data_IF_569344453992
#
_entry.id   IF_569344453992
#
_cell.length_a   1.000
_cell.length_b   1.000
_cell.length_c   1.000
_cell.angle_alpha   90.00
_cell.angle_beta   90.00
_cell.angle_gamma   90.00
#
_symmetry.space_group_name_H-M   'P 1'
#
loop_
_entity.id
_entity.type
_entity.pdbx_description
1 polymer ?
#
# COMPACT_ATOMS: atom_id res chain seq x y z
N UNK A 1 12.29 -12.92 16.11
CA UNK A 1 11.22 -12.04 16.03
C UNK A 1 10.44 -12.26 14.12
N UNK A 2 11.44 -12.27 12.84
CA UNK A 2 11.16 -12.25 11.69
C UNK A 2 10.59 -13.64 11.34
N UNK A 3 10.89 -14.64 12.05
CA UNK A 3 10.10 -16.15 11.74
C UNK A 3 9.00 -16.22 12.32
N UNK A 4 8.59 -15.20 13.30
CA UNK A 4 7.05 -15.12 13.97
C UNK A 4 6.27 -14.42 13.23
N UNK A 5 7.02 -13.28 12.54
CA UNK A 5 6.02 -12.61 11.07
C UNK A 5 5.51 -13.59 9.60
N UNK A 6 6.90 -14.23 9.57
CA UNK A 6 7.03 -15.51 8.40
C UNK A 6 5.25 -16.11 9.21
N UNK A 7 5.58 -17.16 9.97
CA UNK A 7 4.54 -18.00 10.48
C UNK A 7 3.44 -17.25 10.97
N UNK A 8 3.08 -15.69 10.69
CA UNK A 8 1.82 -15.13 10.48
C UNK A 8 1.34 -15.31 9.44
N UNK A 9 1.98 -14.45 8.00
CA UNK A 9 1.73 -14.89 6.97
C UNK A 9 1.12 -16.06 6.14
N UNK A 10 2.19 -17.16 6.81
CA UNK A 10 2.00 -18.38 6.34
C UNK A 10 0.54 -19.22 6.84
N UNK A 11 0.26 -18.33 8.03
CA UNK A 11 -1.17 -19.10 8.93
C UNK A 11 -2.42 -18.46 8.04
N UNK A 12 -2.35 -17.08 7.45
CA UNK A 12 -3.31 -16.69 6.96
C UNK A 12 -3.57 -16.47 5.61
N UNK A 13 -2.28 -16.45 4.67
CA UNK A 13 -1.75 -16.61 2.91
C UNK A 13 -1.16 -17.68 2.37
N UNK A 14 -1.80 -17.83 1.19
CA UNK A 14 -1.47 -18.58 0.67
C UNK A 14 -0.12 -18.47 -0.24
N UNK A 15 1.11 -19.46 0.06
CA UNK A 15 2.08 -19.25 -0.85
C UNK A 15 2.10 -18.24 -1.77
N UNK A 16 1.11 -18.69 -3.09
CA UNK A 16 1.22 -18.15 -3.93
C UNK A 16 0.51 -16.14 -4.17
N UNK A 17 -0.12 -15.79 -2.60
CA UNK A 17 -0.56 -14.80 -2.62
C UNK A 17 0.76 -13.81 -2.00
N UNK A 18 1.54 -14.10 -1.94
CA UNK A 18 3.21 -13.06 -1.61
C UNK A 18 4.24 -13.77 -2.03
N UNK A 19 4.12 -14.21 -3.70
CA UNK A 19 5.91 -14.77 -4.01
C UNK A 19 7.28 -14.20 -3.69
N UNK A 20 6.61 -12.73 -4.08
CA UNK A 20 7.79 -11.91 -4.12
C UNK A 20 8.14 -11.53 -2.80
N UNK A 21 7.29 -11.28 -1.70
CA UNK A 21 7.46 -10.97 -0.11
C UNK A 21 8.52 -12.25 0.01
N UNK A 22 8.08 -13.81 -0.51
CA UNK A 22 8.72 -14.99 0.30
C UNK A 22 10.17 -14.58 -0.75
N UNK A 23 10.37 -14.50 -1.58
CA UNK A 23 11.70 -14.43 -2.37
C UNK A 23 12.13 -13.15 -1.91
N UNK A 24 11.90 -12.03 -1.63
CA UNK A 24 13.06 -11.70 -0.90
C UNK A 24 13.22 -11.71 1.09
N UNK A 25 12.20 -12.02 1.61
CA UNK A 25 12.64 -12.44 2.98
C UNK A 25 13.80 -13.42 2.69
N UNK A 26 14.01 -14.56 2.00
CA UNK A 26 14.76 -15.49 1.56
C UNK A 26 16.29 -14.86 1.71
N UNK A 27 16.28 -14.18 0.07
CA UNK A 27 17.43 -13.31 -0.37
C UNK A 27 17.76 -12.49 0.66
N UNK A 28 17.24 -11.85 1.22
CA UNK A 28 17.35 -10.63 2.57
C UNK A 28 18.34 -11.54 3.96
N UNK A 29 17.68 -12.35 4.22
CA UNK A 29 18.04 -12.61 5.38
C UNK A 29 19.76 -13.52 5.27
N UNK A 30 20.19 -13.70 3.90
CA UNK A 30 21.83 -14.34 3.50
C UNK A 30 22.24 -12.94 3.47
N UNK A 31 21.59 -11.72 2.40
CA UNK A 31 22.90 -10.94 1.94
C UNK A 31 22.74 -9.72 3.41
N UNK A 32 21.57 -9.54 4.10
CA UNK A 32 21.23 -8.22 4.61
C UNK A 32 21.86 -6.88 4.60
N UNK A 33 21.06 -6.91 3.41
CA UNK A 33 21.29 -5.45 3.08
C UNK A 33 20.74 -4.18 3.11
N UNK A 34 19.65 -4.19 4.30
CA UNK A 34 19.77 -3.43 5.19
C UNK A 34 20.36 -3.20 6.65
N UNK A 35 21.18 -3.99 6.95
CA UNK A 35 21.95 -4.19 8.21
C UNK A 35 22.49 -2.72 8.65
N UNK A 36 22.47 -2.77 10.04
CA UNK A 36 22.49 -1.55 10.31
C UNK A 36 21.54 0.20 10.29
N UNK A 37 20.82 -0.32 9.20
CA UNK A 37 19.60 0.98 9.00
C UNK A 37 18.35 0.99 10.24
N UNK A 38 18.40 1.61 10.39
CA UNK A 38 16.96 2.47 11.18
C UNK A 38 15.76 2.93 10.57
N UNK A 39 14.72 2.34 9.93
CA UNK A 39 13.72 2.27 9.45
C UNK A 39 12.72 3.40 10.08
N UNK A 40 11.73 4.34 9.72
CA UNK A 40 10.49 4.55 10.15
C UNK A 40 9.53 4.10 9.57
N UNK A 41 8.27 3.32 9.60
CA UNK A 41 7.03 2.75 9.00
C UNK A 41 6.15 3.42 9.32
N UNK A 42 5.79 4.97 8.79
CA UNK A 42 4.52 5.52 9.21
C UNK A 42 3.48 5.66 7.72
N UNK A 43 3.03 4.07 7.16
CA UNK A 43 2.13 3.98 6.38
C UNK A 43 1.21 3.00 7.50
N UNK A 44 -0.27 3.15 6.72
CA UNK A 44 -1.15 2.45 7.29
C UNK A 44 -0.48 1.09 8.02
N UNK A 45 -1.38 0.61 9.51
CA UNK A 45 -0.66 -0.36 9.61
C UNK A 45 -1.53 -1.51 10.54
N UNK A 46 -1.63 -2.63 9.56
CA UNK A 46 -2.83 -3.69 9.49
C UNK A 46 -2.13 -4.66 9.38
N UNK A 47 -2.66 -5.86 9.71
CA UNK A 47 -1.95 -7.45 10.12
C UNK A 47 -1.64 -7.96 8.62
N UNK A 48 -2.16 -7.60 7.09
CA UNK A 48 -1.54 -7.50 6.10
C UNK A 48 -0.18 -6.81 5.43
N UNK A 49 0.07 -5.50 6.43
CA UNK A 49 1.15 -5.04 6.16
C UNK A 49 2.43 -5.51 7.13
N UNK A 50 2.48 -6.62 7.88
CA UNK A 50 3.24 -7.42 7.97
C UNK A 50 4.30 -7.92 6.84
N UNK A 51 3.47 -8.00 5.48
CA UNK A 51 4.28 -8.65 4.54
C UNK A 51 5.57 -7.60 3.79
N UNK A 52 4.59 -6.35 3.93
CA UNK A 52 5.99 -5.12 4.07
C UNK A 52 7.14 -5.31 5.06
N UNK A 53 7.05 -5.88 5.96
CA UNK A 53 8.18 -5.24 7.11
C UNK A 53 9.09 -6.47 6.94
N UNK A 54 8.52 -7.32 6.84
CA UNK A 54 9.04 -8.66 7.39
C UNK A 54 10.29 -8.80 6.29
N UNK A 55 10.69 -8.46 5.05
CA UNK A 55 11.73 -8.71 4.01
C UNK A 55 13.17 -7.62 4.57
N UNK A 56 12.41 -6.56 4.97
CA UNK A 56 13.27 -5.12 5.51
C UNK A 56 13.94 -5.64 6.60
N UNK A 57 13.19 -6.19 7.88
CA UNK A 57 13.85 -6.61 9.23
C UNK A 57 14.20 -8.04 8.96
N UNK A 58 14.51 -9.08 8.15
CA UNK A 58 14.68 -10.09 7.55
C UNK A 58 16.42 -9.27 7.09
N UNK A 59 15.79 -8.17 6.39
CA UNK A 59 17.27 -7.60 5.75
C UNK A 59 18.17 -7.05 6.89
N UNK A 60 17.81 -6.82 7.61
CA UNK A 60 18.47 -6.55 8.90
C UNK A 60 18.32 -5.06 9.69
N UNK A 61 17.07 -4.50 9.11
CA UNK A 61 16.33 -3.19 9.63
C UNK A 61 16.64 -3.17 10.88
N UNK A 62 16.39 -2.61 11.59
CA UNK A 62 15.54 -1.59 12.91
C UNK A 62 14.45 -0.96 12.47
N UNK A 63 13.46 -1.72 12.28
CA UNK A 63 12.19 -1.25 12.10
C UNK A 63 11.18 -0.77 13.57
N UNK A 64 10.91 0.81 12.86
CA UNK A 64 9.93 1.40 13.84
C UNK A 64 8.74 1.77 13.15
N UNK A 65 7.23 1.37 13.82
CA UNK A 65 6.22 1.84 13.52
C UNK A 65 5.72 2.65 13.87
N UNK A 66 5.00 3.86 12.80
CA UNK A 66 4.55 5.23 13.65
C UNK A 66 2.59 5.30 13.13
N UNK A 67 1.85 5.34 13.62
CA UNK A 67 0.54 5.79 13.83
C UNK A 67 0.41 6.78 14.09
N UNK A 68 1.27 7.79 14.38
CA UNK A 68 1.04 9.43 14.63
C UNK A 68 0.36 10.15 13.39
N UNK A 69 0.07 11.09 13.99
CA UNK A 69 -0.52 12.05 12.55
C UNK A 69 -2.09 11.28 11.96
N UNK A 70 -2.65 10.48 12.55
CA UNK A 70 -3.68 9.97 11.96
C UNK A 70 -3.20 9.25 11.10
N UNK A 71 -2.65 8.37 10.66
CA UNK A 71 -2.15 6.96 10.00
C UNK A 71 -2.90 6.23 10.19
N UNK A 72 -4.20 5.41 9.25
CA UNK A 72 -4.82 4.14 9.85
C UNK A 72 -4.43 3.21 10.33
N UNK A 73 -4.98 2.71 11.67
CA UNK A 73 -4.22 1.36 12.20
C UNK A 73 -4.87 -0.02 12.87
N UNK A 74 -4.63 -0.52 12.84
CA UNK A 74 -6.11 -1.70 13.57
C UNK A 74 -5.24 -1.70 14.71
N UNK A 75 -5.60 -1.47 16.18
CA UNK A 75 -5.35 -1.55 17.82
C UNK A 75 -4.41 -2.95 18.29
N UNK A 76 -5.52 -3.64 17.13
CA UNK A 76 -5.22 -5.24 17.90
C UNK A 76 -3.80 -5.81 17.06
N UNK A 77 -3.64 -4.96 15.57
CA UNK A 77 -2.36 -5.07 15.20
C UNK A 77 -0.92 -4.55 16.30
N UNK A 78 -1.17 -3.16 16.32
CA UNK A 78 -0.40 -2.62 17.33
C UNK A 78 -0.26 -3.59 18.82
N UNK A 79 -0.87 -3.56 19.72
CA UNK A 79 -1.18 -4.58 20.78
C UNK A 79 0.42 -6.16 20.31
N UNK A 80 -0.78 -6.41 18.99
CA UNK A 80 0.23 -7.80 18.64
C UNK A 80 1.78 -7.36 18.13
N UNK A 81 1.98 -6.55 17.50
CA UNK A 81 3.76 -6.09 16.83
C UNK A 81 4.77 -5.81 18.29
N UNK A 82 3.92 -4.98 18.96
CA UNK A 82 4.70 -4.72 20.83
C UNK A 82 5.04 -5.90 21.34
N UNK A 83 3.88 -6.99 21.19
CA UNK A 83 3.93 -8.33 21.97
C UNK A 83 5.40 -9.23 21.02
N UNK A 84 5.13 -9.29 19.97
CA UNK A 84 6.49 -9.59 18.73
C UNK A 84 7.52 -8.82 19.35
N UNK A 85 8.26 -7.72 19.99
CA UNK A 85 9.08 -6.69 20.53
C UNK A 85 9.48 -5.75 19.04
N UNK A 86 8.83 -5.73 18.23
CA UNK A 86 8.43 -4.24 17.37
C UNK A 86 7.72 -3.32 18.26
N UNK A 87 9.22 -2.31 17.42
CA UNK A 87 8.96 -0.80 18.62
C UNK A 87 7.79 -0.09 17.62
N UNK A 88 6.95 0.54 18.50
CA UNK A 88 6.04 1.55 18.25
C UNK A 88 6.39 2.77 18.90
N UNK A 89 6.45 3.62 18.05
CA UNK A 89 6.88 5.11 18.33
C UNK A 89 5.81 5.56 19.36
N UNK A 90 5.76 6.15 20.39
CA UNK A 90 4.59 7.06 20.77
C UNK A 90 4.66 8.19 20.55
N UNK A 91 5.48 8.89 20.01
CA UNK A 91 6.02 10.93 19.33
C UNK A 91 6.67 10.61 18.18
N UNK A 92 6.98 11.59 17.55
CA UNK A 92 7.53 12.05 16.52
C UNK A 92 9.26 12.39 16.94
N UNK A 93 10.16 11.28 16.70
CA UNK A 93 11.64 11.19 16.74
C UNK A 93 11.87 11.29 15.54
N UNK A 94 13.55 11.46 16.13
CA UNK A 94 14.25 11.18 15.22
C UNK A 94 15.60 10.46 15.14
N UNK A 95 17.04 10.73 14.09
CA UNK A 95 17.65 9.69 14.08
C UNK A 95 17.31 8.54 13.26
N UNK A 96 16.40 8.54 12.28
CA UNK A 96 16.55 7.98 11.39
C UNK A 96 16.82 7.69 10.37
N UNK A 97 17.25 6.56 9.52
CA UNK A 97 18.01 6.34 8.43
C UNK A 97 17.06 6.92 6.62
N UNK A 98 16.01 5.92 6.93
CA UNK A 98 14.84 6.27 6.20
C UNK A 98 13.63 6.08 7.05
N UNK A 99 12.29 6.98 5.98
CA UNK A 99 11.13 7.56 6.43
C UNK A 99 9.91 7.12 5.68
N UNK A 100 9.36 5.56 6.00
CA UNK A 100 8.00 5.51 4.76
C UNK A 100 7.22 5.85 4.81
N UNK A 101 6.92 7.18 4.65
CA UNK A 101 5.58 8.23 5.00
C UNK A 101 4.19 7.79 4.03
N UNK A 102 3.24 8.47 4.28
CA UNK A 102 1.73 8.49 3.78
C UNK A 102 1.03 9.84 4.32
N UNK A 103 0.94 10.49 2.73
CA UNK A 103 0.25 11.54 3.52
C UNK A 103 0.81 12.74 3.94
N UNK A 104 2.19 12.90 3.87
CA UNK A 104 3.49 13.87 4.42
C UNK A 104 3.42 14.12 5.98
N UNK A 105 2.80 12.80 6.75
CA UNK A 105 2.70 13.22 8.11
C UNK A 105 4.01 13.44 9.21
N UNK A 106 5.44 12.99 8.24
CA UNK A 106 6.64 13.00 8.90
C UNK A 106 7.53 13.73 7.84
N UNK A 107 7.08 14.52 6.83
CA UNK A 107 8.03 15.18 5.83
C UNK A 107 8.44 16.71 6.88
N UNK A 108 8.37 16.67 7.99
CA UNK A 108 9.03 17.86 8.67
C UNK A 108 10.65 16.67 9.53
N UNK A 109 10.52 15.23 9.52
CA UNK A 109 11.55 14.89 10.34
C UNK A 109 13.08 15.36 9.16
N UNK A 110 13.72 14.51 9.41
CA UNK A 110 15.60 14.74 8.95
C UNK A 110 16.29 13.23 8.94
N UNK A 111 15.70 12.40 8.01
CA UNK A 111 16.53 11.27 8.09
C UNK A 111 18.09 11.72 7.29
N UNK A 112 18.50 10.32 7.85
CA UNK A 112 20.01 10.50 6.91
C UNK A 112 19.63 10.45 5.32
N UNK A 113 19.09 9.54 4.79
CA UNK A 113 18.88 9.02 3.09
C UNK A 113 17.70 9.78 2.74
N UNK A 114 16.66 9.63 3.12
CA UNK A 114 15.78 10.54 2.60
C UNK A 114 14.04 9.49 2.97
N UNK A 115 13.86 9.66 2.03
CA UNK A 115 11.86 9.53 2.41
C UNK A 115 11.37 8.26 1.21
N UNK A 116 9.94 7.80 1.54
CA UNK A 116 9.54 6.96 0.89
C UNK A 116 7.66 7.25 1.27
N UNK A 117 7.47 8.47 -0.28
CA UNK A 117 5.99 8.42 0.14
C UNK A 117 5.09 7.37 -0.42
N UNK A 118 3.96 7.15 0.04
CA UNK A 118 3.22 6.26 -0.36
C UNK A 118 2.12 6.45 -1.45
N UNK A 119 1.52 7.65 -1.23
CA UNK A 119 0.24 7.58 -1.68
C UNK A 119 0.40 9.39 -2.67
N UNK A 120 1.29 9.72 -3.43
CA UNK A 120 0.97 11.08 -4.30
C UNK A 120 0.57 11.94 -3.05
N UNK A 121 -0.21 12.10 -2.40
CA UNK A 121 -1.06 13.37 -2.04
C UNK A 121 -0.20 13.53 -1.14
N UNK A 122 0.79 13.08 -0.53
CA UNK A 122 2.23 13.64 0.40
C UNK A 122 2.97 13.87 -0.44
N UNK A 123 3.32 13.69 -1.73
CA UNK A 123 4.14 13.82 -1.98
C UNK A 123 5.14 15.80 -2.42
N UNK A 124 4.06 16.46 -2.46
CA UNK A 124 4.31 18.28 -2.48
C UNK A 124 4.67 18.46 -1.17
N UNK A 125 4.50 17.94 -0.09
CA UNK A 125 5.10 18.00 1.17
C UNK A 125 7.04 18.22 1.05
N UNK A 126 7.31 17.46 -0.11
CA UNK A 126 8.52 16.95 0.50
C UNK A 126 9.27 17.69 -0.47
N UNK A 127 8.41 19.13 -1.49
CA UNK A 127 9.01 19.71 -2.72
C UNK A 127 10.43 20.78 -2.11
N UNK A 128 10.11 21.57 -1.01
CA UNK A 128 11.62 21.97 -0.23
C UNK A 128 12.13 21.04 0.71
N UNK A 129 12.09 19.62 0.12
CA UNK A 129 12.83 18.99 1.36
C UNK A 129 14.52 19.20 0.77
N UNK A 130 15.84 19.18 1.43
CA UNK A 130 17.02 18.68 0.99
C UNK A 130 17.25 16.93 0.78
N UNK A 131 16.28 16.51 1.45
CA UNK A 131 16.58 15.03 1.42
C UNK A 131 15.87 14.47 -0.18
N UNK A 132 16.18 13.55 -0.59
CA UNK A 132 15.77 13.05 -1.69
C UNK A 132 13.83 12.34 -0.75
N UNK A 133 13.18 12.48 -2.18
CA UNK A 133 11.94 11.49 -1.70
C UNK A 133 11.14 10.81 -2.81
N UNK A 134 11.46 9.27 -2.23
CA UNK A 134 10.76 8.78 -3.57
C UNK A 134 9.06 8.47 -3.64
N UNK A 135 8.84 9.05 -4.94
CA UNK A 135 7.09 8.72 -4.94
C UNK A 135 7.04 7.67 -5.16
N UNK A 136 6.69 6.73 -4.44
CA UNK A 136 5.86 4.70 -4.71
C UNK A 136 4.54 4.75 -5.34
N UNK A 137 4.06 5.97 -5.37
CA UNK A 137 2.39 6.10 -6.07
C UNK A 137 3.32 6.27 -7.59
N UNK A 138 4.06 6.82 -7.95
CA UNK A 138 4.44 6.50 -9.40
C UNK A 138 5.22 5.47 -10.42
N UNK A 139 5.12 4.64 -8.75
CA UNK A 139 5.76 3.54 -9.59
C UNK A 139 4.64 2.72 -10.46
N UNK A 140 5.31 1.93 -11.63
CA UNK A 140 4.51 0.94 -12.30
C UNK A 140 3.93 -0.27 -11.68
N UNK A 141 4.56 -0.63 -10.47
CA UNK A 141 3.63 -1.50 -9.66
C UNK A 141 2.70 -0.84 -9.19
N UNK A 142 3.12 0.12 -8.00
CA UNK A 142 1.59 0.85 -7.87
C UNK A 142 0.60 1.28 -9.04
N UNK A 143 0.98 1.66 -10.59
CA UNK A 143 -0.29 1.45 -11.17
C UNK A 143 -0.98 0.25 -11.34
N UNK A 144 -0.35 -0.94 -11.28
CA UNK A 144 -1.02 -1.79 -11.43
C UNK A 144 -1.92 -2.31 -10.33
N UNK A 145 -0.90 -2.27 -9.17
CA UNK A 145 -1.70 -2.40 -7.63
C UNK A 145 -3.28 -1.76 -7.32
N UNK A 146 -2.81 -0.25 -7.90
CA UNK A 146 -4.03 0.67 -7.66
C UNK A 146 -5.16 0.63 -9.04
N UNK A 147 -4.91 0.03 -10.22
CA UNK A 147 -5.90 -0.31 -10.80
C UNK A 147 -6.47 -1.76 -10.67
N UNK A 148 -5.97 -3.00 -10.77
CA UNK A 148 -6.52 -3.97 -10.80
C UNK A 148 -6.33 -4.61 -9.49
N UNK A 149 -5.45 -4.15 -8.06
CA UNK A 149 -6.43 -4.55 -6.95
C UNK A 149 -7.10 -3.91 -6.11
N UNK A 150 -7.33 -2.46 -6.64
CA UNK A 150 -8.48 -1.57 -5.77
C UNK A 150 -10.02 -2.36 -6.71
N UNK A 151 -10.00 -2.97 -7.73
CA UNK A 151 -11.18 -3.07 -8.69
C UNK A 151 -11.06 -4.45 -8.15
N UNK A 152 -10.78 -5.14 -7.90
CA UNK A 152 -10.85 -6.14 -7.10
C UNK A 152 -11.19 -6.25 -5.97
N UNK A 153 -10.82 -5.41 -5.10
CA UNK A 153 -10.91 -5.36 -3.63
C UNK A 153 -12.38 -4.54 -3.12
N UNK A 154 -12.67 -3.89 -4.43
CA UNK A 154 -14.27 -3.42 -4.20
C UNK A 154 -15.72 -4.61 -4.60
N UNK A 155 -15.26 -5.51 -5.38
CA UNK A 155 -15.97 -6.78 -5.23
C UNK A 155 -15.92 -7.52 -4.30
N UNK A 156 -14.79 -7.63 -3.44
CA UNK A 156 -14.45 -8.47 -2.45
C UNK A 156 -15.46 -7.79 -1.21
N UNK A 157 -15.23 -6.58 -1.47
CA UNK A 157 -15.60 -5.91 -0.11
C UNK A 157 -17.27 -5.91 -0.28
N UNK A 158 -17.71 -5.22 -1.58
CA UNK A 158 -19.37 -5.63 -1.45
C UNK A 158 -19.53 -6.86 -1.55
N UNK A 159 -19.01 -7.82 -1.60
CA UNK A 159 -19.42 -9.60 -1.26
C UNK A 159 -19.59 -9.75 0.46
N UNK A 160 -18.30 -9.20 1.23
CA UNK A 160 -18.45 -9.40 2.22
C UNK A 160 -19.81 -8.42 3.41
N UNK A 161 -20.05 -7.49 2.25
CA UNK A 161 -21.23 -7.24 3.17
C UNK A 161 -22.68 -7.30 2.42
N UNK A 162 -22.26 -8.68 2.17
CA UNK A 162 -23.36 -9.00 1.41
C UNK A 162 -24.26 -8.61 0.51
N UNK A 163 -23.47 -7.88 -0.47
CA UNK A 163 -24.19 -7.07 -1.82
C UNK A 163 -23.14 -7.80 -2.67
N UNK A 164 -24.20 -8.28 -4.03
CA UNK A 164 -23.95 -8.76 -5.27
C UNK A 164 -23.65 -7.68 -6.05
N UNK A 165 -22.48 -7.72 -6.97
CA UNK A 165 -22.98 -7.49 -8.61
C UNK A 165 -23.27 -8.12 -9.38
N UNK A 166 -24.52 -7.24 -9.69
CA UNK A 166 -25.00 -8.44 -10.88
C UNK A 166 -26.17 -7.58 -11.96
N UNK A 167 -26.01 -7.83 -13.31
CA UNK A 167 -25.89 -7.30 -14.60
C UNK A 167 -27.20 -6.16 -14.18
N UNK A 168 -28.17 -6.62 -13.65
CA UNK A 168 -29.21 -5.85 -13.70
C UNK A 168 -29.33 -4.08 -12.83
N UNK A 169 -27.95 -4.09 -12.27
CA UNK A 169 -27.82 -3.27 -11.47
C UNK A 169 -27.14 -2.01 -12.51
N UNK A 170 -27.48 -0.65 -12.26
CA UNK A 170 -26.12 0.43 -12.63
C UNK A 170 -25.90 0.89 -11.77
N UNK A 171 -24.72 1.19 -12.49
CA UNK A 171 -23.13 1.93 -11.71
C UNK A 171 -22.87 3.24 -12.67
N UNK A 172 -22.76 4.26 -11.39
CA UNK A 172 -22.25 5.78 -11.52
C UNK A 172 -20.98 5.93 -11.30
N UNK A 173 -19.57 5.86 -11.98
CA UNK A 173 -18.53 6.13 -11.50
C UNK A 173 -18.06 7.31 -11.43
N UNK A 174 -17.23 7.89 -10.34
CA UNK A 174 -17.00 9.34 -10.33
C UNK A 174 -15.36 9.25 -10.77
N UNK A 175 -14.80 9.57 -11.54
CA UNK A 175 -13.26 9.57 -11.75
C UNK A 175 -12.78 8.24 -12.30
N UNK A 176 -12.10 8.43 -13.32
CA UNK A 176 -11.69 7.52 -14.36
C UNK A 176 -10.15 7.40 -14.48
N UNK A 177 -9.42 7.97 -13.18
CA UNK A 177 -7.78 7.84 -13.08
C UNK A 177 -7.57 6.26 -13.09
N UNK A 178 -6.57 5.88 -12.51
CA UNK A 178 -5.67 4.68 -11.98
C UNK A 178 -6.79 3.63 -11.32
N UNK A 179 -7.48 3.97 -10.23
CA UNK A 179 -8.31 3.59 -9.55
C UNK A 179 -9.63 3.01 -10.21
N UNK A 180 -10.43 4.40 -10.33
CA UNK A 180 -11.55 4.36 -11.73
C UNK A 180 -11.45 2.96 -12.37
N UNK A 181 -10.44 3.69 -13.46
CA UNK A 181 -10.50 2.53 -14.29
C UNK A 181 -10.56 1.07 -14.44
N UNK A 182 -9.62 0.79 -13.06
CA UNK A 182 -9.69 -1.07 -12.53
C UNK A 182 -10.96 -0.94 -12.10
N UNK A 183 -11.71 -0.44 -11.55
CA UNK A 183 -13.12 -0.59 -11.18
C UNK A 183 -14.12 -0.43 -12.25
N UNK A 184 -13.78 0.06 -13.35
CA UNK A 184 -15.00 0.11 -14.56
C UNK A 184 -14.67 -1.23 -15.22
N UNK A 185 -13.56 -1.61 -15.40
CA UNK A 185 -12.84 -2.78 -15.90
C UNK A 185 -13.42 -4.34 -15.18
N UNK A 186 -13.33 -3.98 -14.01
CA UNK A 186 -14.14 -5.49 -12.77
C UNK A 186 -15.41 -5.36 -13.09
N UNK A 187 -16.44 -3.95 -13.02
CA UNK A 187 -17.59 -4.06 -12.92
C UNK A 187 -18.10 -4.01 -14.86
N UNK A 188 -17.78 -3.98 -15.53
CA UNK A 188 -17.91 -4.62 -16.81
C UNK A 188 -17.52 -5.77 -16.95
N UNK A 189 -16.54 -6.44 -16.50
CA UNK A 189 -16.11 -8.08 -16.80
C UNK A 189 -16.99 -9.04 -15.86
N UNK A 190 -17.96 -8.31 -15.31
CA UNK A 190 -19.54 -8.65 -14.19
C UNK A 190 -20.39 -8.59 -15.01
N UNK A 191 -20.41 -7.80 -16.58
CA UNK A 191 -21.59 -7.29 -17.02
C UNK A 191 -22.41 -6.47 -16.64
N UNK A 192 -21.97 -5.77 -15.79
CA UNK A 192 -22.76 -4.72 -15.30
C UNK A 192 -22.62 -3.14 -16.31
N UNK A 193 -23.52 -2.63 -16.17
CA UNK A 193 -23.41 -1.12 -17.10
C UNK A 193 -22.85 -0.38 -16.23
N UNK A 194 -21.78 0.53 -16.55
CA UNK A 194 -21.07 1.47 -15.98
C UNK A 194 -21.34 2.68 -16.67
N UNK A 195 -21.66 3.87 -16.36
CA UNK A 195 -21.56 5.38 -16.46
C UNK A 195 -20.36 5.99 -15.89
N UNK A 196 -19.40 6.20 -16.86
CA UNK A 196 -18.45 7.60 -16.24
C UNK A 196 -18.82 8.66 -15.96
N UNK A 197 -18.22 9.61 -14.83
CA UNK A 197 -18.15 10.95 -14.81
C UNK A 197 -16.83 11.09 -14.54
N UNK A 198 -15.94 12.21 -15.63
CA UNK A 198 -14.51 12.30 -15.35
C UNK A 198 -14.28 13.31 -15.90
N UNK A 199 -13.74 14.36 -15.30
CA UNK A 199 -13.33 16.02 -15.71
C UNK A 199 -12.37 15.75 -16.85
N UNK A 200 -11.19 14.79 -17.09
CA UNK A 200 -10.28 14.74 -17.89
C UNK A 200 -11.11 13.76 -19.00
N UNK A 201 -11.79 14.74 -20.50
CA UNK A 201 -12.11 14.00 -21.55
C UNK A 201 -11.52 13.29 -22.40
N UNK A 202 -10.04 12.59 -22.12
CA UNK A 202 -9.65 11.58 -22.64
C UNK A 202 -10.10 10.71 -21.91
N UNK A 203 -10.46 10.38 -20.60
CA UNK A 203 -10.22 10.03 -19.72
C UNK A 203 -11.85 8.68 -19.45
N UNK A 204 -12.95 10.38 -19.98
CA UNK A 204 -13.75 9.59 -19.33
C UNK A 204 -14.58 8.91 -21.01
N UNK A 205 -13.87 8.69 -21.72
CA UNK A 205 -13.84 7.65 -22.45
C UNK A 205 -14.29 6.21 -22.25
N UNK A 206 -14.45 5.95 -21.86
CA UNK A 206 -15.28 4.58 -21.18
C UNK A 206 -16.07 3.94 -22.52
N UNK A 207 -17.39 4.66 -22.46
CA UNK A 207 -18.48 4.50 -23.66
C UNK A 207 -18.28 3.95 -24.15
N UNK A 208 -16.93 4.62 -25.13
CA UNK A 208 -16.75 3.98 -26.58
C UNK A 208 -15.28 3.41 -26.34
N UNK A 209 -14.40 2.43 -25.25
CA UNK A 209 -13.99 1.83 -25.36
C UNK A 209 -14.25 -0.07 -25.59
N UNK A 210 -13.62 -0.26 -26.47
CA UNK A 210 -14.32 -1.90 -26.02
C UNK A 210 -13.67 -2.17 -25.10
N UNK A 211 -14.24 -3.88 -24.61
CA UNK A 211 -13.76 -4.63 -23.39
C UNK A 211 -12.31 -5.12 -23.95
N UNK A 212 -11.24 -4.58 -23.18
CA UNK A 212 -10.29 -5.17 -23.79
C UNK A 212 -8.86 -3.48 -24.16
N UNK A 213 -9.61 -2.80 -24.52
CA UNK A 213 -8.72 -1.43 -24.90
C UNK A 213 -8.61 -0.60 -23.60
N UNK A 214 -8.06 -1.12 -22.37
CA UNK A 214 -8.46 -0.20 -21.27
C UNK A 214 -7.02 0.01 -21.24
N UNK A 215 -6.20 1.17 -21.07
CA UNK A 215 -4.34 1.39 -21.13
C UNK A 215 -3.91 0.48 -20.04
#
# INVERSE_FOLDING_TARGET
MTEKLLQYLESHYAPQDYPVIRAQYNDFQGRRPFAGLRILEATPLFFNTIAKFLPLMAGGAEVTLSHIGGVPYDPAFIEWAEAQGIRIATNKEEGFDLVSDCIGLHSDLRPKYGFAELTHSGIGYYADCDKPCFNTDGSRIKRIEGALGTGDGLIRGLQAFGLGVEPSQRWLLFGFGKIGSGVGMRLRAAGVPVEVVEAVAVRGRLENTPVGDFP
#
